data_IF_856763627479
#
_entry.id   IF_856763627479
#
_cell.length_a   1.000
_cell.length_b   1.000
_cell.length_c   1.000
_cell.angle_alpha   90.00
_cell.angle_beta   90.00
_cell.angle_gamma   90.00
#
_symmetry.space_group_name_H-M   'P 1'
#
loop_
_entity.id
_entity.type
_entity.pdbx_description
1 polymer ?
#
# COMPACT_ATOMS: atom_id res chain seq x y z
N UNK A 1 -11.13 11.23 6.56
CA UNK A 1 -10.94 11.17 5.63
C UNK A 1 -10.01 12.20 4.67
N UNK A 2 -8.74 12.58 4.00
CA UNK A 2 -8.47 13.62 3.79
C UNK A 2 -9.49 14.46 2.74
N UNK A 3 -9.90 15.45 3.10
CA UNK A 3 -11.14 15.87 2.56
C UNK A 3 -10.50 16.58 1.21
N UNK A 4 -9.30 16.89 0.94
CA UNK A 4 -9.03 17.78 -0.75
C UNK A 4 -7.04 17.07 -0.48
N UNK A 5 -6.90 17.37 -1.69
CA UNK A 5 -6.06 17.00 -2.07
C UNK A 5 -5.16 15.28 -2.53
N UNK A 6 -4.27 15.24 -3.37
CA UNK A 6 -3.46 13.95 -4.13
C UNK A 6 -2.73 13.53 -3.00
N UNK A 7 -3.20 12.14 -2.72
CA UNK A 7 -2.70 11.55 -1.67
C UNK A 7 -2.45 9.86 -2.47
N UNK A 8 -1.54 9.54 -2.05
CA UNK A 8 -0.91 7.87 -1.86
C UNK A 8 -1.94 6.77 -0.60
N UNK A 9 -2.51 5.80 -0.97
CA UNK A 9 -2.70 5.19 0.76
C UNK A 9 -1.91 3.43 0.45
N UNK A 10 -1.30 3.23 1.05
CA UNK A 10 -0.65 1.12 0.79
C UNK A 10 -2.01 0.83 2.12
N UNK A 11 -1.86 -0.41 2.18
CA UNK A 11 -2.72 -1.36 2.44
C UNK A 11 -2.50 -2.67 2.28
N UNK A 12 -2.68 -3.19 3.93
CA UNK A 12 -2.68 -4.30 4.13
C UNK A 12 -4.19 -4.95 4.69
N UNK A 13 -4.96 -5.69 3.37
CA UNK A 13 -6.08 -6.35 4.31
C UNK A 13 -6.13 -7.56 4.55
N UNK A 14 -6.49 -8.23 6.03
CA UNK A 14 -6.42 -9.52 6.25
C UNK A 14 -7.89 -10.12 5.93
N UNK A 15 -8.79 -9.57 5.02
CA UNK A 15 -9.68 -9.75 4.82
C UNK A 15 -9.70 -10.47 3.01
N UNK A 16 -9.22 -9.72 2.39
CA UNK A 16 -8.65 -9.87 1.26
C UNK A 16 -7.77 -10.28 0.74
N UNK A 17 -6.65 -10.81 1.44
CA UNK A 17 -5.36 -11.83 1.70
C UNK A 17 -4.15 -10.40 1.21
N UNK A 18 -4.34 -9.12 0.71
CA UNK A 18 -4.14 -8.33 -0.46
C UNK A 18 -3.22 -7.32 0.47
N UNK A 19 -1.91 -6.67 -0.37
CA UNK A 19 -1.02 -5.76 0.02
C UNK A 19 -0.84 -4.47 -1.64
N UNK A 20 -2.12 -3.86 -1.04
CA UNK A 20 -2.29 -3.00 -2.16
C UNK A 20 -2.02 -1.67 -1.79
N UNK A 21 -1.78 -0.89 -3.15
CA UNK A 21 -0.86 0.98 -3.12
C UNK A 21 -2.11 1.65 -4.27
N UNK A 22 -2.94 2.59 -3.53
CA UNK A 22 -3.76 3.59 -4.17
C UNK A 22 -3.49 4.54 -4.04
N UNK A 23 -3.46 5.57 -5.40
CA UNK A 23 -4.02 7.01 -6.11
C UNK A 23 -4.94 7.20 -5.55
N UNK A 24 -5.04 8.91 -5.01
CA UNK A 24 -6.50 9.34 -4.58
C UNK A 24 -5.96 10.76 -5.09
N UNK A 25 -6.73 10.92 -6.24
CA UNK A 25 -7.00 12.50 -6.64
C UNK A 25 -8.56 12.41 -7.36
N UNK A 26 -9.70 12.85 -6.58
CA UNK A 26 -11.11 13.14 -6.93
C UNK A 26 -11.60 11.56 -7.02
N UNK A 27 -10.96 11.01 -6.66
CA UNK A 27 -11.24 9.37 -6.83
C UNK A 27 -10.58 8.22 -5.86
N UNK A 28 -10.49 6.62 -6.18
CA UNK A 28 -9.71 6.04 -5.83
C UNK A 28 -9.09 5.14 -6.88
N UNK A 29 -8.28 5.37 -7.05
CA UNK A 29 -7.38 4.21 -8.22
C UNK A 29 -6.07 3.21 -7.72
N UNK A 30 -6.57 1.83 -7.38
CA UNK A 30 -5.47 0.92 -7.27
C UNK A 30 -4.37 1.06 -8.58
N UNK A 31 -3.19 1.49 -8.37
CA UNK A 31 -2.26 1.12 -9.28
C UNK A 31 -0.89 0.31 -8.61
N UNK A 32 -1.12 -0.37 -7.71
CA UNK A 32 -0.10 -1.49 -7.66
C UNK A 32 -0.83 -2.67 -6.32
N UNK A 33 -1.13 -3.76 -6.72
CA UNK A 33 -1.39 -4.62 -5.67
C UNK A 33 -0.28 -6.25 -5.93
N UNK A 34 -0.52 -6.87 -4.87
CA UNK A 34 0.10 -8.21 -4.82
C UNK A 34 -0.83 -8.78 -3.51
N UNK A 35 -0.97 -10.25 -3.74
CA UNK A 35 -1.59 -11.25 -2.75
C UNK A 35 -0.65 -11.92 -1.94
N UNK A 36 -0.95 -11.74 -1.01
CA UNK A 36 -0.08 -11.68 0.97
C UNK A 36 -0.88 -13.02 1.31
N UNK A 37 0.10 -13.71 2.25
CA UNK A 37 -0.37 -14.46 3.03
C UNK A 37 -1.31 -13.18 4.28
N UNK A 38 -2.75 -13.69 4.47
CA UNK A 38 -3.84 -12.71 5.72
C UNK A 38 -2.92 -12.51 6.54
N UNK A 39 -2.59 -10.86 6.82
CA UNK A 39 -2.07 -10.47 8.32
C UNK A 39 -2.71 -10.77 9.26
N UNK A 40 -2.45 -11.40 9.87
CA UNK A 40 -2.94 -12.20 11.24
C UNK A 40 -3.60 -11.42 12.64
N UNK A 41 -5.05 -11.57 12.56
CA UNK A 41 -5.54 -10.64 13.77
C UNK A 41 -5.29 -10.95 14.99
N UNK A 42 -5.20 -9.44 15.97
CA UNK A 42 -4.66 -9.29 17.20
C UNK A 42 -2.91 -9.31 17.41
N UNK A 43 -2.69 -9.25 16.20
CA UNK A 43 -1.33 -9.12 16.10
C UNK A 43 -0.29 -7.99 15.34
N UNK A 44 0.64 -7.53 15.98
CA UNK A 44 0.89 -6.27 15.17
C UNK A 44 2.02 -6.67 14.26
N UNK A 45 1.85 -5.78 13.35
CA UNK A 45 2.41 -6.37 11.93
C UNK A 45 3.22 -4.53 11.58
N UNK A 46 3.92 -4.75 10.56
CA UNK A 46 5.02 -3.28 10.16
C UNK A 46 4.71 -3.41 8.60
N UNK A 47 4.22 -2.27 8.39
CA UNK A 47 4.09 -1.38 6.75
C UNK A 47 5.19 -0.24 7.28
N UNK A 48 5.98 -0.44 6.17
CA UNK A 48 7.17 0.25 5.72
C UNK A 48 6.80 0.80 4.21
N UNK A 49 6.98 2.25 3.88
CA UNK A 49 7.19 2.63 2.71
C UNK A 49 8.40 3.48 2.47
N UNK A 50 8.77 3.13 1.37
CA UNK A 50 9.96 3.93 1.13
C UNK A 50 9.64 4.95 -0.21
N UNK A 51 9.44 6.33 -0.46
CA UNK A 51 9.00 7.09 -1.85
C UNK A 51 10.65 8.27 -1.66
N UNK A 52 10.74 7.98 -3.01
CA UNK A 52 12.02 8.61 -3.75
C UNK A 52 11.47 8.91 -4.77
N UNK A 53 10.74 10.60 -5.06
CA UNK A 53 10.62 10.89 -6.29
C UNK A 53 9.53 10.02 -7.25
N UNK A 54 8.87 9.50 -8.32
CA UNK A 54 8.12 8.60 -8.62
C UNK A 54 8.67 7.10 -8.28
N UNK A 55 9.28 6.91 -7.67
CA UNK A 55 9.45 5.21 -7.05
C UNK A 55 8.87 5.62 -5.80
N UNK A 56 8.46 4.59 -5.75
CA UNK A 56 7.02 3.94 -4.30
C UNK A 56 7.62 2.53 -3.83
N UNK A 57 7.93 2.32 -2.87
CA UNK A 57 8.14 0.80 -2.56
C UNK A 57 7.26 0.67 -1.01
N UNK A 58 6.56 -0.85 -0.97
CA UNK A 58 6.10 -1.12 -0.02
C UNK A 58 6.46 -2.22 0.63
N UNK A 59 6.78 -1.90 2.06
CA UNK A 59 7.27 -3.32 2.85
C UNK A 59 6.36 -4.23 3.63
N UNK A 60 5.89 -5.50 3.79
CA UNK A 60 4.84 -6.12 4.85
C UNK A 60 6.04 -6.76 5.37
N UNK A 61 5.88 -6.60 6.62
CA UNK A 61 7.01 -7.58 7.99
C UNK A 61 8.33 -7.52 7.00
N UNK A 62 9.43 -6.25 6.89
CA UNK A 62 9.99 -6.08 6.50
C UNK A 62 10.37 -7.01 4.91
N UNK A 63 9.31 -7.45 4.58
CA UNK A 63 9.76 -8.03 2.81
C UNK A 63 9.03 -7.17 2.46
N UNK A 64 9.80 -6.98 0.99
CA UNK A 64 9.28 -6.04 -0.39
C UNK A 64 8.17 -6.83 -0.66
N UNK A 65 7.16 -5.96 -0.69
CA UNK A 65 6.29 -6.87 -1.79
C UNK A 65 5.50 -5.66 -2.93
N UNK A 66 5.89 -4.44 -2.76
CA UNK A 66 5.28 -3.97 -4.20
C UNK A 66 6.48 -2.75 -4.23
N UNK A 67 7.13 -2.64 -5.70
CA UNK A 67 8.09 -1.85 -6.02
C UNK A 67 7.09 -1.46 -7.44
N UNK A 68 6.88 0.00 -7.50
CA UNK A 68 6.01 0.68 -8.67
C UNK A 68 6.70 2.36 -8.62
N UNK A 69 6.59 2.37 -10.01
CA UNK A 69 6.74 3.57 -10.42
C UNK A 69 5.49 4.45 -10.96
N UNK A 70 5.00 5.58 -10.87
CA UNK A 70 4.07 6.50 -10.94
C UNK A 70 4.60 7.79 -11.97
N UNK A 71 4.85 7.25 -12.98
CA UNK A 71 5.00 8.41 -14.46
C UNK A 71 3.91 8.53 -15.53
#
# INVERSE_FOLDING_TARGET
RFHDGKYYVIRANALENNFNLYAYDRGRREIAGVRVQAPALGQWHTIRVVAVGDHIQGYLDGTLRLDYRDS
#
